data_IF_026389228080
#
_entry.id   IF_026389228080
#
_cell.length_a   1.000
_cell.length_b   1.000
_cell.length_c   1.000
_cell.angle_alpha   90.00
_cell.angle_beta   90.00
_cell.angle_gamma   90.00
#
_symmetry.space_group_name_H-M   'P 1'
#
loop_
_entity.id
_entity.type
_entity.pdbx_description
1 polymer ?
#
# COMPACT_ATOMS: atom_id res chain seq x y z
N UNK A 1 11.24 8.87 14.38
CA UNK A 1 10.50 9.97 12.67
C UNK A 1 10.86 10.29 12.67
N UNK A 2 10.93 10.56 11.29
CA UNK A 2 10.97 11.77 10.71
C UNK A 2 9.96 12.70 10.07
N UNK A 3 10.16 14.20 10.36
CA UNK A 3 8.92 14.68 9.63
C UNK A 3 9.74 16.55 8.88
N UNK A 4 9.29 16.48 7.59
CA UNK A 4 9.46 17.15 6.73
C UNK A 4 8.92 18.27 7.10
N UNK A 5 9.31 19.59 7.55
CA UNK A 5 8.77 20.56 7.74
C UNK A 5 8.71 22.07 6.59
N UNK A 6 7.98 21.95 5.70
CA UNK A 6 8.26 22.84 4.59
C UNK A 6 8.72 24.34 4.63
N UNK A 7 7.28 24.61 5.71
CA UNK A 7 7.44 26.44 6.02
C UNK A 7 9.09 26.74 6.83
N UNK A 8 9.44 26.08 7.72
CA UNK A 8 10.33 26.17 8.05
C UNK A 8 12.02 25.71 7.37
N UNK A 9 11.83 25.18 6.32
CA UNK A 9 12.72 24.67 5.39
C UNK A 9 13.32 23.31 6.31
N UNK A 10 13.03 22.26 6.97
CA UNK A 10 13.69 21.25 8.17
C UNK A 10 13.33 20.05 8.38
N UNK A 11 14.11 19.18 8.59
CA UNK A 11 14.01 17.84 8.97
C UNK A 11 14.08 18.12 10.46
N UNK A 12 12.74 17.86 10.68
CA UNK A 12 12.56 17.41 12.24
C UNK A 12 13.03 15.89 12.53
N UNK A 13 13.83 15.58 13.56
CA UNK A 13 13.41 14.29 14.33
C UNK A 13 13.31 13.94 15.55
N UNK A 14 12.44 12.81 15.78
CA UNK A 14 11.49 12.72 16.96
C UNK A 14 11.94 10.59 17.17
N UNK A 15 12.38 10.77 18.49
CA UNK A 15 12.95 9.67 19.23
C UNK A 15 11.65 9.05 19.49
N UNK A 16 11.57 7.79 19.23
CA UNK A 16 10.19 7.12 20.00
C UNK A 16 10.92 5.77 20.78
N UNK A 17 10.62 5.97 21.85
CA UNK A 17 11.51 4.67 22.79
C UNK A 17 10.74 3.58 23.01
N UNK A 18 9.80 3.08 22.16
CA UNK A 18 9.01 2.18 21.83
C UNK A 18 8.42 2.42 20.42
N UNK A 19 9.04 1.67 19.51
CA UNK A 19 8.82 1.47 18.28
C UNK A 19 7.62 1.37 17.57
N UNK A 20 7.13 2.77 16.86
CA UNK A 20 5.68 3.45 16.36
C UNK A 20 4.97 3.81 17.34
N UNK A 21 5.66 3.36 18.72
CA UNK A 21 4.26 4.24 19.42
C UNK A 21 4.39 5.63 19.97
N UNK A 22 3.73 6.73 18.93
CA UNK A 22 3.43 7.76 19.18
C UNK A 22 3.83 8.58 20.68
N UNK A 23 3.14 7.95 21.42
CA UNK A 23 2.87 8.17 23.08
C UNK A 23 4.26 7.88 23.97
N UNK A 24 5.51 7.73 22.93
CA UNK A 24 6.97 8.03 23.30
C UNK A 24 7.50 9.13 22.99
N UNK A 25 6.82 9.41 22.06
CA UNK A 25 7.62 10.82 21.23
C UNK A 25 8.28 11.81 22.07
N UNK A 26 9.69 11.60 21.82
CA UNK A 26 10.18 12.61 22.30
C UNK A 26 11.50 13.58 21.07
N UNK A 27 10.97 15.15 21.06
CA UNK A 27 11.98 15.92 19.71
C UNK A 27 13.14 15.53 20.27
N UNK A 28 14.22 15.25 19.28
CA UNK A 28 15.73 14.06 19.26
C UNK A 28 16.70 15.37 19.18
N UNK A 29 16.29 16.75 19.22
CA UNK A 29 17.20 17.89 19.23
C UNK A 29 17.85 17.96 18.26
N UNK A 30 17.65 17.17 17.24
CA UNK A 30 18.00 17.61 15.17
C UNK A 30 17.20 18.28 14.60
N UNK A 31 17.94 19.61 14.63
CA UNK A 31 17.45 20.61 13.39
C UNK A 31 18.34 20.76 12.37
N UNK A 32 17.92 20.14 11.06
CA UNK A 32 18.85 19.86 10.09
C UNK A 32 18.39 20.61 9.12
N UNK A 33 19.06 21.63 8.35
CA UNK A 33 18.69 22.26 7.13
C UNK A 33 19.38 21.06 6.00
N UNK A 34 18.33 20.25 5.24
CA UNK A 34 18.65 19.43 4.06
C UNK A 34 18.31 20.44 2.85
N UNK A 35 19.33 21.49 3.02
CA UNK A 35 18.64 22.81 1.88
C UNK A 35 19.72 23.14 0.90
N UNK A 36 21.06 22.42 0.80
CA UNK A 36 22.32 22.36 0.61
C UNK A 36 22.15 23.00 -1.49
N UNK A 37 21.68 23.89 -1.88
CA UNK A 37 21.73 24.26 -3.56
C UNK A 37 23.08 25.32 -3.15
N UNK A 38 23.52 24.56 -3.92
CA UNK A 38 25.60 24.91 -3.86
C UNK A 38 25.70 26.43 -4.90
N UNK A 39 24.33 26.51 -5.69
CA UNK A 39 24.48 27.58 -6.66
C UNK A 39 23.97 29.18 -6.47
N UNK A 40 23.04 29.09 -6.22
CA UNK A 40 22.49 30.44 -5.09
C UNK A 40 21.90 30.73 -3.81
N UNK A 41 22.32 31.82 -3.84
CA UNK A 41 22.15 32.27 -2.10
C UNK A 41 20.33 32.77 -0.89
N UNK A 42 19.48 31.46 -1.68
CA UNK A 42 18.05 30.89 -1.25
C UNK A 42 17.84 29.90 -1.13
N UNK A 43 19.02 29.04 -1.16
CA UNK A 43 17.95 27.57 -1.08
C UNK A 43 16.99 26.71 -1.82
N UNK A 44 16.49 25.77 -1.97
CA UNK A 44 15.48 25.03 -2.12
C UNK A 44 14.19 25.01 -0.85
N UNK A 45 13.64 26.27 -0.95
CA UNK A 45 12.70 26.30 0.25
C UNK A 45 11.37 25.35 -0.11
N UNK A 46 11.11 24.71 1.41
CA UNK A 46 10.10 23.90 1.64
C UNK A 46 10.18 22.38 0.85
N UNK A 47 10.92 21.52 1.40
CA UNK A 47 11.07 20.13 1.20
C UNK A 47 9.85 19.40 1.06
N UNK A 48 9.32 18.57 0.56
CA UNK A 48 8.08 17.77 0.98
C UNK A 48 8.26 16.43 1.15
N UNK A 49 8.77 16.04 0.21
CA UNK A 49 9.10 14.13 0.41
C UNK A 49 10.41 13.89 0.89
N UNK A 50 10.48 12.63 1.93
CA UNK A 50 11.53 12.15 2.91
C UNK A 50 11.70 10.96 1.85
N UNK A 51 12.68 9.79 1.86
CA UNK A 51 12.75 8.67 1.76
C UNK A 51 14.35 8.51 2.23
N UNK A 52 14.81 7.17 2.33
CA UNK A 52 15.53 6.23 2.66
C UNK A 52 16.31 5.07 1.91
N UNK A 53 17.12 4.95 1.23
CA UNK A 53 17.59 3.25 0.74
C UNK A 53 17.14 2.49 2.13
N UNK A 54 17.17 1.37 1.66
CA UNK A 54 17.04 -0.27 2.73
C UNK A 54 17.86 0.16 4.33
N UNK A 55 19.11 0.13 3.68
CA UNK A 55 20.00 -0.29 4.83
C UNK A 55 20.21 1.47 5.71
N UNK A 56 19.26 2.74 5.27
CA UNK A 56 19.35 4.07 5.59
C UNK A 56 20.70 4.72 5.35
N UNK A 57 21.62 4.44 4.87
CA UNK A 57 22.90 5.09 4.50
C UNK A 57 23.07 6.53 3.31
N UNK A 58 21.64 5.96 2.43
CA UNK A 58 21.38 7.09 1.67
C UNK A 58 19.77 7.68 2.12
N UNK A 59 19.99 9.21 2.10
CA UNK A 59 18.53 10.09 2.02
C UNK A 59 18.33 10.53 1.25
N UNK A 60 17.25 10.88 0.77
CA UNK A 60 16.71 11.37 -0.47
C UNK A 60 15.37 12.79 -0.09
N UNK A 61 15.73 13.64 -0.23
CA UNK A 61 14.69 14.94 -0.04
C UNK A 61 14.42 15.37 -2.09
N UNK A 62 12.63 15.40 -1.47
CA UNK A 62 12.18 16.02 -2.79
C UNK A 62 12.11 17.73 -2.41
N UNK A 63 12.75 19.14 -2.83
CA UNK A 63 12.47 20.06 -2.92
C UNK A 63 11.16 20.31 -3.66
N UNK A 64 10.67 21.61 -3.61
CA UNK A 64 9.19 21.99 -4.72
C UNK A 64 10.05 23.29 -4.99
N UNK A 65 10.50 24.41 -4.71
CA UNK A 65 10.99 25.31 -5.35
C UNK A 65 11.90 25.48 -6.30
N UNK A 66 12.86 24.35 -6.60
CA UNK A 66 13.58 23.73 -7.72
C UNK A 66 13.01 22.45 -8.42
N UNK A 67 11.89 21.83 -7.67
CA UNK A 67 11.31 20.81 -8.14
C UNK A 67 12.63 19.88 -8.18
N UNK A 68 13.52 19.44 -7.53
CA UNK A 68 14.62 18.81 -7.53
C UNK A 68 14.00 17.18 -6.65
N UNK A 69 14.87 16.22 -7.22
CA UNK A 69 15.36 15.31 -5.93
C UNK A 69 16.97 15.25 -5.57
N UNK A 70 17.24 15.71 -4.18
CA UNK A 70 18.65 15.60 -3.83
C UNK A 70 19.06 14.51 -3.02
N UNK A 71 19.93 13.65 -3.50
CA UNK A 71 20.72 12.88 -2.76
C UNK A 71 21.89 13.08 -1.76
N UNK A 72 21.57 12.87 0.02
CA UNK A 72 22.59 12.64 0.93
C UNK A 72 22.99 11.18 1.19
N UNK A 73 24.50 10.77 0.93
CA UNK A 73 25.04 10.30 1.93
C UNK A 73 25.14 10.40 3.44
N UNK A 74 24.68 9.02 4.39
CA UNK A 74 24.84 9.41 5.59
C UNK A 74 25.93 8.66 6.33
N UNK A 75 26.87 9.53 7.00
CA UNK A 75 27.95 8.41 7.38
C UNK A 75 27.57 7.73 8.35
N UNK A 76 26.44 7.56 9.30
CA UNK A 76 25.94 6.77 10.24
C UNK A 76 24.44 6.28 9.81
N UNK A 77 23.85 5.12 9.32
CA UNK A 77 22.54 4.80 8.80
C UNK A 77 21.32 5.34 9.54
N UNK A 78 20.94 6.40 9.21
CA UNK A 78 19.24 6.81 9.74
C UNK A 78 19.94 8.14 11.01
N UNK A 79 20.97 8.11 10.23
CA UNK A 79 21.80 9.52 11.76
C UNK A 79 21.43 10.77 10.72
N UNK A 80 20.56 11.28 10.51
CA UNK A 80 20.57 12.65 9.62
C UNK A 80 21.41 13.81 9.63
N UNK A 81 21.76 13.77 11.41
CA UNK A 81 23.08 14.84 11.76
C UNK A 81 24.55 14.57 10.81
N UNK A 82 24.43 13.01 10.46
CA UNK A 82 25.77 12.09 9.37
C UNK A 82 25.48 13.13 8.21
N UNK A 83 24.65 13.56 7.37
CA UNK A 83 24.57 13.67 6.07
C UNK A 83 24.95 14.32 5.00
N UNK A 84 25.43 14.22 4.23
CA UNK A 84 26.49 14.93 2.92
C UNK A 84 25.59 14.87 2.30
N UNK A 85 25.46 15.91 1.58
CA UNK A 85 24.76 16.61 0.11
C UNK A 85 25.81 15.79 -1.08
N UNK A 86 25.35 14.27 -1.97
CA UNK A 86 26.32 13.64 -2.76
C UNK A 86 25.63 14.37 -4.42
N UNK A 87 24.46 13.93 -4.38
CA UNK A 87 23.77 14.18 -5.98
C UNK A 87 22.51 15.05 -5.89
N UNK A 88 21.76 15.49 -7.32
CA UNK A 88 20.79 15.83 -7.31
C UNK A 88 20.19 15.56 -8.70
N UNK A 89 18.79 15.88 -9.21
CA UNK A 89 18.23 15.62 -10.17
C UNK A 89 17.11 16.54 -10.11
N UNK A 90 16.86 17.55 -11.21
CA UNK A 90 15.79 18.67 -11.61
C UNK A 90 14.82 17.54 -12.48
N UNK A 91 13.78 17.78 -12.01
CA UNK A 91 12.72 17.07 -12.40
C UNK A 91 11.45 17.74 -12.88
N UNK A 92 11.73 19.05 -12.33
CA UNK A 92 10.62 20.23 -12.91
C UNK A 92 10.32 19.87 -14.30
N UNK A 93 11.14 19.71 -15.86
CA UNK A 93 10.53 19.74 -17.23
C UNK A 93 9.88 18.09 -17.35
N UNK A 94 9.87 17.13 -16.30
CA UNK A 94 9.64 15.72 -16.53
C UNK A 94 8.09 15.89 -15.56
N UNK A 95 8.05 16.02 -14.40
CA UNK A 95 7.15 15.83 -13.84
C UNK A 95 5.87 17.27 -13.19
N UNK A 96 7.05 18.81 -13.38
CA UNK A 96 6.05 19.39 -13.78
C UNK A 96 5.92 20.35 -12.22
N UNK A 97 5.33 21.13 -12.18
CA UNK A 97 5.78 21.74 -10.79
C UNK A 97 4.98 21.18 -9.69
N UNK A 98 5.23 21.46 -8.39
CA UNK A 98 4.31 20.78 -7.34
C UNK A 98 4.53 19.14 -7.20
N UNK A 99 5.70 18.64 -7.43
CA UNK A 99 5.92 17.32 -6.70
C UNK A 99 5.66 17.21 -5.35
N UNK A 100 5.41 16.16 -4.43
CA UNK A 100 5.32 16.20 -3.17
C UNK A 100 5.60 14.86 -2.56
N UNK A 101 5.69 14.04 -2.91
CA UNK A 101 6.35 12.90 -2.27
C UNK A 101 7.26 12.16 -3.40
N UNK A 102 8.04 10.90 -2.41
CA UNK A 102 9.04 10.49 -3.11
C UNK A 102 9.13 8.86 -2.65
N UNK A 103 9.29 7.77 -3.34
CA UNK A 103 9.02 6.12 -2.78
C UNK A 103 9.97 5.69 -3.96
N UNK A 104 10.68 4.72 -3.18
CA UNK A 104 11.30 3.62 -4.05
C UNK A 104 10.71 2.18 -4.30
N UNK A 105 10.91 1.79 -5.34
CA UNK A 105 10.72 -0.19 -4.86
C UNK A 105 12.12 -0.54 -3.59
N UNK A 106 11.61 -1.71 -3.48
CA UNK A 106 12.49 -2.38 -2.44
C UNK A 106 13.66 -2.49 -3.23
N UNK A 107 14.26 -2.73 -4.56
CA UNK A 107 15.59 -2.80 -4.81
C UNK A 107 15.91 -1.50 -5.47
N UNK A 108 15.58 -0.11 -5.28
CA UNK A 108 15.59 1.06 -5.61
C UNK A 108 15.68 1.29 -6.88
N UNK A 109 15.68 0.67 -7.68
CA UNK A 109 15.34 0.43 -9.61
C UNK A 109 14.39 1.25 -9.92
N UNK A 110 13.49 1.70 -9.08
CA UNK A 110 12.05 2.94 -9.58
C UNK A 110 11.73 3.09 -8.14
N UNK A 111 11.93 4.79 -8.77
CA UNK A 111 11.19 6.07 -7.94
C UNK A 111 9.89 6.46 -8.59
N UNK A 112 9.26 6.74 -7.56
CA UNK A 112 7.39 6.92 -7.84
C UNK A 112 7.41 8.37 -7.44
N UNK A 113 7.00 9.89 -7.85
CA UNK A 113 6.76 10.92 -7.45
C UNK A 113 5.18 11.09 -7.66
N UNK A 114 4.61 11.67 -6.46
CA UNK A 114 3.80 12.15 -6.57
C UNK A 114 3.64 13.35 -6.42
N UNK A 115 2.54 14.06 -7.48
CA UNK A 115 2.96 15.45 -7.74
C UNK A 115 1.20 15.94 -7.14
N UNK A 116 1.25 17.30 -6.50
CA UNK A 116 0.34 17.58 -5.92
C UNK A 116 -1.07 19.16 -6.77
N UNK A 117 -0.43 18.91 -8.61
CA UNK A 117 -1.80 19.67 -9.05
C UNK A 117 -2.09 18.71 -10.24
N UNK A 118 -1.72 17.31 -10.09
CA UNK A 118 -2.12 16.38 -11.21
C UNK A 118 -2.86 14.99 -10.11
N UNK A 119 -3.60 14.24 -10.96
CA UNK A 119 -3.96 12.46 -10.64
C UNK A 119 -2.78 12.03 -10.81
N UNK A 120 -1.38 12.19 -11.55
CA UNK A 120 -0.77 11.19 -12.05
C UNK A 120 0.19 10.98 -10.84
N UNK A 121 0.77 9.67 -11.04
CA UNK A 121 1.98 9.11 -10.20
C UNK A 121 2.94 8.68 -11.48
N UNK A 122 4.56 9.30 -11.23
CA UNK A 122 5.69 9.26 -12.31
C UNK A 122 6.52 8.63 -11.61
N UNK A 123 6.81 7.54 -12.70
CA UNK A 123 7.45 6.37 -11.95
C UNK A 123 8.74 6.51 -13.16
N UNK A 124 9.99 6.69 -12.12
CA UNK A 124 11.29 6.67 -13.35
C UNK A 124 11.74 5.59 -12.61
N UNK A 125 12.57 4.65 -13.62
CA UNK A 125 13.88 4.01 -13.73
C UNK A 125 14.81 4.37 -13.38
N UNK A 126 15.71 3.97 -12.29
CA UNK A 126 17.27 3.95 -11.50
C UNK A 126 17.74 2.63 -12.02
N UNK A 127 18.77 2.95 -13.22
CA UNK A 127 19.52 1.88 -13.64
C UNK A 127 20.62 1.05 -12.78
N UNK A 128 20.90 1.94 -11.66
CA UNK A 128 21.77 1.69 -10.32
C UNK A 128 20.44 2.12 -9.15
N UNK A 129 20.59 0.54 -8.45
CA UNK A 129 19.11 0.89 -7.37
C UNK A 129 19.88 2.59 -6.40
N UNK A 130 18.55 3.04 -6.27
CA UNK A 130 18.99 4.31 -5.40
C UNK A 130 19.79 5.35 -5.89
N UNK A 131 20.52 5.62 -7.07
CA UNK A 131 21.37 6.44 -7.52
C UNK A 131 20.60 7.16 -8.48
N UNK A 132 20.39 8.69 -7.77
CA UNK A 132 19.06 9.49 -8.68
C UNK A 132 19.54 9.90 -9.89
N UNK A 133 21.11 10.04 -10.03
CA UNK A 133 21.79 10.44 -11.05
C UNK A 133 21.25 9.85 -12.21
N UNK A 134 20.89 8.34 -12.19
CA UNK A 134 20.77 7.34 -13.17
C UNK A 134 19.16 7.25 -13.75
N UNK A 135 18.40 8.47 -12.78
CA UNK A 135 17.00 8.43 -13.13
C UNK A 135 16.80 8.77 -14.52
N UNK A 136 15.29 8.11 -15.07
CA UNK A 136 14.59 8.35 -16.23
C UNK A 136 13.12 8.28 -16.16
N UNK A 137 12.56 8.82 -16.65
CA UNK A 137 11.09 9.02 -16.32
C UNK A 137 10.60 7.35 -17.42
N UNK A 138 10.18 6.68 -17.15
CA UNK A 138 9.78 5.46 -17.56
C UNK A 138 8.04 5.63 -18.10
N UNK A 139 7.29 5.74 -16.90
CA UNK A 139 5.86 6.05 -17.28
C UNK A 139 5.38 7.04 -16.31
N UNK A 140 3.95 7.11 -16.46
CA UNK A 140 3.27 8.40 -16.25
C UNK A 140 2.11 7.55 -16.02
N UNK A 141 1.82 7.49 -14.93
CA UNK A 141 -0.01 6.71 -14.44
C UNK A 141 -0.92 7.61 -13.82
N UNK A 142 -2.35 7.49 -14.80
CA UNK A 142 -3.11 8.66 -14.36
C UNK A 142 -4.21 8.21 -13.97
N UNK A 143 -4.75 8.24 -12.86
CA UNK A 143 -5.70 7.88 -12.09
C UNK A 143 -7.04 8.42 -11.69
N UNK A 144 -7.54 9.48 -12.70
CA UNK A 144 -8.12 10.58 -12.96
C UNK A 144 -9.89 9.72 -12.97
N UNK A 145 -9.22 8.38 -13.39
CA UNK A 145 -10.64 7.45 -13.99
C UNK A 145 -11.47 6.82 -11.92
N UNK A 146 -10.14 6.95 -10.95
CA UNK A 146 -10.56 6.21 -9.82
C UNK A 146 -10.62 7.41 -9.15
N UNK A 147 -9.61 8.73 -8.93
CA UNK A 147 -9.64 9.38 -7.89
C UNK A 147 -10.12 11.19 -8.44
N UNK A 148 -10.93 12.13 -8.39
CA UNK A 148 -10.78 13.29 -8.66
C UNK A 148 -10.11 14.00 -7.57
N UNK A 149 -8.83 13.71 -7.47
CA UNK A 149 -8.19 14.84 -6.38
C UNK A 149 -6.86 14.08 -6.47
N UNK A 150 -6.32 15.49 -6.43
CA UNK A 150 -4.74 15.50 -6.69
C UNK A 150 -3.92 14.54 -5.83
N UNK A 151 -2.57 14.41 -5.53
CA UNK A 151 -2.33 12.83 -4.53
C UNK A 151 -0.70 14.11 -3.82
N UNK A 152 -0.74 13.57 -2.70
CA UNK A 152 -0.19 13.69 -2.00
C UNK A 152 0.55 12.53 -1.64
N UNK A 153 0.91 12.35 -0.25
CA UNK A 153 1.62 11.10 0.52
C UNK A 153 1.05 9.89 -0.60
N UNK A 154 2.29 9.19 -0.98
CA UNK A 154 2.61 7.80 -1.26
C UNK A 154 3.27 6.74 -0.77
N UNK A 155 2.89 5.47 -0.23
CA UNK A 155 3.32 4.20 0.26
C UNK A 155 2.70 3.09 -0.27
N UNK A 156 3.81 2.14 -0.73
CA UNK A 156 3.98 0.95 -0.26
C UNK A 156 3.76 -0.21 0.88
N UNK A 157 3.01 -1.28 0.30
CA UNK A 157 3.90 -2.42 1.05
C UNK A 157 5.16 -2.78 0.91
N UNK A 158 5.36 -3.64 1.34
CA UNK A 158 6.99 -4.35 1.18
C UNK A 158 7.39 -4.49 -0.30
N UNK A 159 6.19 -5.81 -0.50
CA UNK A 159 6.26 -6.43 -1.67
C UNK A 159 5.65 -5.33 -3.01
N UNK A 160 5.28 -4.34 -2.61
CA UNK A 160 5.14 -3.33 -3.93
C UNK A 160 3.76 -3.72 -4.43
N UNK A 161 2.83 -4.87 -3.98
CA UNK A 161 1.72 -5.54 -4.08
C UNK A 161 0.35 -4.41 -3.78
N UNK A 162 0.45 -3.38 -2.90
CA UNK A 162 -0.70 -2.55 -2.58
C UNK A 162 0.17 -1.16 -2.64
N UNK A 163 -0.74 -0.24 -3.01
CA UNK A 163 -0.46 1.18 -2.84
C UNK A 163 -1.18 2.12 -2.27
N UNK A 164 -0.96 2.31 -1.08
CA UNK A 164 -2.00 3.47 -1.19
C UNK A 164 -1.47 5.20 -1.28
N UNK A 165 -2.28 6.26 -1.42
CA UNK A 165 -1.64 7.49 -2.10
C UNK A 165 -3.45 8.30 -1.43
N UNK A 166 -2.23 9.26 -0.44
CA UNK A 166 -3.23 10.69 0.20
C UNK A 166 -4.35 11.25 -0.89
N UNK A 167 -5.31 11.69 -1.41
CA UNK A 167 -5.51 13.05 -2.03
C UNK A 167 -5.85 14.16 -1.18
N UNK A 168 -5.71 15.59 -1.92
CA UNK A 168 -6.20 16.85 -1.23
C UNK A 168 -7.24 17.20 -1.89
N UNK A 169 -7.10 18.23 -1.02
CA UNK A 169 -8.48 19.02 -1.65
C UNK A 169 -9.56 19.33 -1.47
N UNK A 170 -11.36 19.19 -1.92
CA UNK A 170 -12.02 18.35 -1.36
C UNK A 170 -12.46 17.47 -0.85
N UNK A 171 -11.66 16.22 -1.25
CA UNK A 171 -11.83 14.99 -1.74
C UNK A 171 -10.56 14.87 -0.85
N UNK A 172 -10.88 14.51 0.58
CA UNK A 172 -9.23 14.22 1.54
C UNK A 172 -9.21 12.95 2.15
N UNK A 173 -8.24 11.65 0.85
CA UNK A 173 -8.85 10.62 0.98
C UNK A 173 -7.53 9.38 1.26
N UNK A 174 -7.70 8.57 1.75
CA UNK A 174 -6.27 7.56 1.47
C UNK A 174 -7.12 6.43 0.56
N UNK A 175 -6.39 6.43 -0.63
CA UNK A 175 -6.96 5.72 -2.03
C UNK A 175 -6.15 4.58 -1.66
N UNK A 176 -6.78 3.34 -1.78
CA UNK A 176 -5.73 2.46 -1.79
C UNK A 176 -6.05 1.17 -3.30
N UNK A 177 -5.29 1.11 -3.75
CA UNK A 177 -4.82 0.57 -4.96
C UNK A 177 -4.15 -1.16 -5.28
N UNK A 178 -4.59 -2.08 -5.96
CA UNK A 178 -3.90 -3.53 -5.46
C UNK A 178 -3.03 -3.50 -7.02
N UNK A 179 -1.68 -3.80 -7.18
CA UNK A 179 -0.55 -3.65 -7.87
C UNK A 179 -0.90 -5.51 -8.57
N UNK A 180 -0.91 -5.74 -9.33
CA UNK A 180 -0.78 -7.24 -10.13
C UNK A 180 0.55 -7.79 -9.93
N UNK A 181 1.23 -7.00 -10.35
CA UNK A 181 3.11 -7.06 -10.26
C UNK A 181 3.19 -5.92 -9.31
N UNK A 182 4.59 -6.53 -8.07
CA UNK A 182 4.80 -5.22 -7.33
C UNK A 182 5.67 -4.15 -7.47
N UNK A 183 5.18 -2.82 -7.36
CA UNK A 183 5.36 -1.80 -7.91
C UNK A 183 5.50 -1.42 -9.41
N UNK A 184 4.91 -2.08 -10.21
CA UNK A 184 4.52 -1.67 -11.42
C UNK A 184 2.88 -1.09 -11.11
N UNK A 185 2.88 0.48 -11.66
CA UNK A 185 1.47 1.13 -11.35
C UNK A 185 0.52 0.20 -12.87
N UNK A 186 1.38 0.31 -14.04
CA UNK A 186 0.67 -0.37 -14.97
C UNK A 186 -0.96 -0.88 -14.76
N UNK A 187 -0.22 -1.98 -13.77
CA UNK A 187 -1.13 -3.18 -13.26
C UNK A 187 -2.06 -2.98 -12.29
N UNK A 188 -2.21 -1.39 -11.82
CA UNK A 188 -2.83 -1.07 -10.51
C UNK A 188 -4.15 -1.21 -10.84
N UNK A 189 -5.06 -1.46 -9.65
CA UNK A 189 -6.26 -1.16 -9.88
C UNK A 189 -7.35 -1.09 -8.37
N UNK A 190 -8.09 -0.10 -8.68
CA UNK A 190 -8.67 0.70 -7.61
C UNK A 190 -9.67 -0.40 -6.40
N UNK A 191 -9.23 -0.72 -5.06
CA UNK A 191 -9.62 -1.34 -4.28
C UNK A 191 -10.30 -0.28 -3.34
N UNK A 192 -10.34 0.55 -2.68
CA UNK A 192 -11.25 1.39 -1.36
C UNK A 192 -10.79 2.54 -1.18
N UNK A 193 -11.31 2.88 -0.73
CA UNK A 193 -11.21 4.28 0.14
C UNK A 193 -11.76 4.71 1.89
N UNK A 194 -10.49 5.76 2.27
CA UNK A 194 -11.73 5.59 3.75
C UNK A 194 -11.31 7.68 3.95
N UNK A 195 -12.18 8.14 3.76
CA UNK A 195 -12.20 9.58 4.11
C UNK A 195 -11.88 9.92 5.42
N UNK A 196 -10.57 11.18 5.18
CA UNK A 196 -9.80 11.44 6.36
C UNK A 196 -9.97 12.90 6.72
N UNK A 197 -11.21 13.14 5.90
CA UNK A 197 -11.34 14.91 6.49
C UNK A 197 -11.91 15.49 7.69
N UNK A 198 -12.30 14.94 8.44
CA UNK A 198 -12.55 15.22 9.60
C UNK A 198 -11.22 14.95 10.70
N UNK A 199 -10.27 14.08 10.27
CA UNK A 199 -9.13 14.21 11.26
C UNK A 199 -8.49 14.83 10.51
N UNK A 200 -8.36 14.85 9.28
CA UNK A 200 -7.00 16.15 8.97
C UNK A 200 -7.44 16.99 7.34
N UNK A 201 -7.45 18.25 7.25
CA UNK A 201 -7.88 18.75 6.37
C UNK A 201 -7.09 19.40 5.29
N UNK A 202 -6.07 19.08 5.19
CA UNK A 202 -4.87 19.59 4.62
C UNK A 202 -3.60 18.27 5.16
N UNK A 203 -3.72 17.33 4.67
CA UNK A 203 -3.13 15.73 4.80
C UNK A 203 -1.75 16.49 3.41
N UNK A 204 -0.39 15.49 4.07
CA UNK A 204 0.76 15.53 3.54
C UNK A 204 1.17 14.05 2.93
N UNK A 205 1.65 13.46 4.43
CA UNK A 205 2.21 12.04 4.48
C UNK A 205 1.31 11.19 5.56
N UNK A 206 2.08 9.75 4.68
CA UNK A 206 1.30 8.66 4.72
C UNK A 206 2.55 7.83 5.07
N UNK A 207 2.03 6.89 6.54
CA UNK A 207 3.34 6.29 6.97
C UNK A 207 2.49 5.14 7.17
N UNK A 208 3.62 3.77 7.54
CA UNK A 208 2.63 2.20 8.54
C UNK A 208 3.59 2.00 9.81
N UNK A 209 2.99 1.20 10.50
CA UNK A 209 4.16 0.32 11.58
C UNK A 209 4.38 -0.57 10.62
N UNK A 210 5.46 -1.24 10.79
CA UNK A 210 6.52 -2.31 10.52
C UNK A 210 5.62 -3.71 9.94
N UNK A 211 4.42 -4.27 10.67
CA UNK A 211 3.33 -4.78 9.95
C UNK A 211 2.57 -4.73 9.04
N UNK A 212 2.52 -3.26 8.80
CA UNK A 212 1.23 -2.43 8.38
C UNK A 212 0.05 -2.54 8.91
N UNK A 213 -0.54 -3.08 10.41
CA UNK A 213 -1.46 -2.81 11.03
C UNK A 213 -1.91 -1.73 11.69
N UNK A 214 -0.98 -0.54 11.70
CA UNK A 214 -1.05 0.56 11.72
C UNK A 214 -0.89 1.57 10.79
N UNK A 215 -1.59 2.56 9.91
CA UNK A 215 -0.83 4.00 9.07
C UNK A 215 -1.19 4.91 9.93
N UNK A 216 -0.33 5.85 9.86
CA UNK A 216 -0.22 7.11 10.38
C UNK A 216 -0.61 8.43 9.34
N UNK A 217 -1.14 9.08 9.47
CA UNK A 217 -1.31 10.48 8.71
C UNK A 217 -0.88 11.65 9.64
N UNK A 218 -0.23 12.55 8.39
CA UNK A 218 0.47 13.55 9.06
C UNK A 218 -0.06 14.75 7.85
N UNK A 219 -0.49 16.30 8.74
CA UNK A 219 -0.75 17.42 7.24
C UNK A 219 -0.41 18.46 8.40
N UNK A 220 -0.55 19.83 8.14
CA UNK A 220 -0.64 21.18 8.39
C UNK A 220 -1.99 21.66 9.36
N UNK A 221 -2.81 20.70 9.23
CA UNK A 221 -3.80 21.14 10.35
C UNK A 221 -4.12 20.36 11.90
N UNK A 222 -4.01 21.14 12.78
CA UNK A 222 -4.17 20.57 14.15
C UNK A 222 -2.52 20.44 14.06
N UNK A 223 -2.08 20.15 13.65
CA UNK A 223 0.16 19.75 13.99
C UNK A 223 0.16 18.90 14.71
N UNK A 224 -0.47 17.47 14.35
CA UNK A 224 -0.79 16.52 15.21
C UNK A 224 -0.52 15.20 13.72
N UNK A 225 -0.21 13.98 14.35
CA UNK A 225 0.02 12.64 13.99
C UNK A 225 -1.64 11.41 13.77
N UNK A 226 -2.43 12.15 13.04
CA UNK A 226 -3.62 10.84 13.39
C UNK A 226 -3.14 9.36 13.03
N UNK A 227 -3.22 8.90 14.30
CA UNK A 227 -3.09 7.22 14.19
C UNK A 227 -4.51 6.26 13.90
N UNK A 228 -4.85 5.35 12.44
CA UNK A 228 -5.55 4.51 12.46
C UNK A 228 -5.24 2.96 12.20
N UNK A 229 -5.79 2.36 12.87
CA UNK A 229 -5.87 1.28 13.38
C UNK A 229 -6.70 0.20 11.63
N UNK A 230 -5.89 -0.38 11.08
CA UNK A 230 -6.21 -1.11 10.01
C UNK A 230 -6.87 -2.38 10.13
N UNK A 231 -7.98 -2.63 9.48
CA UNK A 231 -8.99 -4.74 9.64
C UNK A 231 -7.77 -5.37 9.07
N UNK A 232 -6.54 -4.93 8.11
CA UNK A 232 -5.80 -5.70 7.59
C UNK A 232 -4.46 -5.37 7.24
N UNK A 233 -3.13 -5.69 7.35
CA UNK A 233 -1.67 -5.41 7.00
C UNK A 233 -2.34 -4.34 5.91
N UNK A 234 -1.34 -3.15 5.68
CA UNK A 234 -1.73 -2.34 4.81
C UNK A 234 -3.14 -2.34 3.70
N UNK A 235 -4.13 -2.43 4.33
CA UNK A 235 -5.45 -2.66 3.80
C UNK A 235 -6.41 -1.76 4.36
N UNK A 236 -7.32 -0.93 3.82
CA UNK A 236 -8.43 -0.18 4.19
C UNK A 236 -9.87 -1.46 4.08
N UNK A 237 -9.77 -2.40 4.08
CA UNK A 237 -11.07 -3.57 3.93
C UNK A 237 -9.98 -4.77 3.98
N UNK A 238 -11.10 -5.84 4.48
CA UNK A 238 -10.70 -7.31 4.84
C UNK A 238 -9.92 -7.92 3.81
N UNK A 239 -9.20 -8.99 3.91
CA UNK A 239 -8.81 -9.53 3.02
C UNK A 239 -10.16 -10.94 2.10
N UNK A 240 -10.14 -11.15 0.71
CA UNK A 240 -11.09 -12.35 0.99
C UNK A 240 -11.33 -13.34 1.40
N UNK A 241 -12.21 -14.39 1.98
CA UNK A 241 -11.90 -15.50 2.76
C UNK A 241 -13.71 -16.14 2.28
N UNK A 242 -13.19 -17.25 2.65
CA UNK A 242 -14.51 -18.44 2.67
C UNK A 242 -14.50 -19.10 3.81
N UNK A 243 -15.22 -19.70 4.49
CA UNK A 243 -15.15 -20.56 5.11
C UNK A 243 -16.57 -21.71 5.42
N UNK A 244 -15.78 -22.99 4.80
CA UNK A 244 -17.06 -24.40 4.75
C UNK A 244 -17.69 -24.51 6.24
N UNK A 245 -18.94 -24.37 6.66
CA UNK A 245 -19.22 -24.34 7.99
C UNK A 245 -20.60 -26.07 8.11
N UNK A 246 -20.84 -26.33 6.91
CA UNK A 246 -21.22 -27.70 6.97
C UNK A 246 -21.66 -28.05 4.96
N UNK A 247 -20.83 -29.77 4.85
CA UNK A 247 -20.53 -30.68 5.74
C UNK A 247 -19.05 -30.15 6.19
N UNK A 248 -18.60 -30.47 7.54
CA UNK A 248 -17.74 -29.71 8.20
C UNK A 248 -16.47 -30.85 8.78
N UNK A 249 -16.91 -32.21 8.37
CA UNK A 249 -16.07 -33.47 9.04
C UNK A 249 -17.29 -34.23 9.75
N UNK A 250 -16.76 -35.24 9.93
CA UNK A 250 -17.54 -36.68 10.73
C UNK A 250 -18.86 -36.70 10.73
N UNK A 251 -19.61 -36.15 9.69
CA UNK A 251 -20.96 -36.70 9.53
C UNK A 251 -21.26 -37.40 8.53
N UNK A 252 -22.22 -38.44 8.67
CA UNK A 252 -22.87 -39.62 7.92
C UNK A 252 -23.27 -38.99 6.85
N UNK A 253 -23.35 -39.03 5.61
CA UNK A 253 -24.32 -38.79 4.48
C UNK A 253 -24.72 -39.88 3.54
N UNK A 254 -26.30 -39.70 3.42
CA UNK A 254 -26.83 -40.80 3.05
C UNK A 254 -26.33 -40.81 1.12
N UNK A 255 -26.30 -41.97 0.57
CA UNK A 255 -26.01 -41.30 -0.97
C UNK A 255 -27.33 -41.43 -1.49
N UNK A 256 -27.88 -40.85 -2.48
CA UNK A 256 -28.98 -40.40 -3.00
C UNK A 256 -30.21 -39.41 -2.28
N UNK A 257 -29.53 -38.96 -1.01
CA UNK A 257 -30.30 -38.16 -0.50
C UNK A 257 -29.85 -36.78 -1.02
N UNK A 258 -30.99 -35.69 -0.20
CA UNK A 258 -30.21 -34.28 -0.09
C UNK A 258 -29.45 -33.67 0.91
N UNK A 259 -28.73 -32.73 1.01
CA UNK A 259 -27.86 -32.83 1.97
C UNK A 259 -27.74 -30.49 1.57
N UNK A 260 -27.84 -30.30 2.60
CA UNK A 260 -27.36 -28.30 2.57
C UNK A 260 -26.12 -27.90 3.00
N UNK A 261 -25.06 -28.03 1.78
CA UNK A 261 -23.86 -27.21 2.01
C UNK A 261 -23.95 -25.67 2.40
N UNK A 262 -23.42 -25.48 3.74
CA UNK A 262 -23.27 -23.92 4.01
C UNK A 262 -22.10 -23.28 4.06
N UNK A 263 -21.91 -22.14 4.35
CA UNK A 263 -20.62 -21.38 4.10
C UNK A 263 -20.98 -19.58 4.86
N UNK A 264 -19.47 -18.71 5.10
CA UNK A 264 -19.65 -17.60 5.31
C UNK A 264 -18.69 -17.29 4.18
N UNK A 265 -18.81 -16.28 3.88
CA UNK A 265 -17.79 -15.14 2.83
C UNK A 265 -17.03 -14.02 3.41
N UNK A 266 -16.27 -13.48 3.25
CA UNK A 266 -16.23 -12.10 2.57
C UNK A 266 -15.35 -11.52 1.73
N UNK A 267 -15.72 -10.59 0.94
CA UNK A 267 -15.21 -9.93 -0.32
C UNK A 267 -14.98 -11.00 -1.12
N UNK A 268 -15.59 -11.71 -1.58
CA UNK A 268 -15.51 -12.18 -2.96
C UNK A 268 -16.39 -11.75 -4.01
N UNK A 269 -16.46 -12.67 -5.44
CA UNK A 269 -16.78 -12.21 -6.74
C UNK A 269 -18.46 -12.57 -6.60
N UNK A 270 -19.23 -12.61 -5.98
CA UNK A 270 -20.79 -12.86 -5.72
C UNK A 270 -21.17 -14.09 -6.44
N UNK A 271 -20.12 -14.84 -6.64
CA UNK A 271 -20.57 -16.17 -6.84
C UNK A 271 -19.80 -17.15 -6.36
N UNK A 272 -19.94 -18.78 -5.94
CA UNK A 272 -18.73 -19.48 -5.56
C UNK A 272 -19.39 -20.51 -6.54
N UNK A 273 -18.47 -21.68 -6.70
CA UNK A 273 -18.13 -23.01 -7.50
C UNK A 273 -17.98 -23.77 -6.47
N UNK A 274 -18.90 -25.17 -6.78
CA UNK A 274 -18.96 -25.60 -5.19
C UNK A 274 -18.20 -26.93 -5.81
N UNK A 275 -17.19 -27.61 -5.43
CA UNK A 275 -16.78 -28.88 -5.50
C UNK A 275 -16.51 -30.05 -4.27
N UNK A 276 -16.56 -31.30 -4.53
CA UNK A 276 -16.19 -32.63 -3.10
C UNK A 276 -15.42 -33.42 -4.67
N UNK A 277 -14.38 -34.23 -3.61
CA UNK A 277 -13.40 -35.40 -3.68
C UNK A 277 -13.70 -36.36 -2.74
N UNK A 278 -13.10 -37.41 -3.19
CA UNK A 278 -12.93 -38.49 -2.26
C UNK A 278 -11.44 -38.94 -1.92
N UNK A 279 -10.35 -37.90 -2.66
CA UNK A 279 -9.03 -37.85 -2.28
C UNK A 279 -8.46 -36.63 -1.78
N UNK A 280 -9.34 -35.79 -1.26
CA UNK A 280 -8.87 -34.48 -0.95
C UNK A 280 -8.25 -33.42 -2.05
N UNK A 281 -9.21 -33.74 -2.80
CA UNK A 281 -8.39 -33.10 -4.53
C UNK A 281 -6.71 -33.45 -4.98
N UNK A 282 -6.68 -34.49 -4.65
CA UNK A 282 -4.91 -34.87 -5.38
C UNK A 282 -5.25 -35.45 -6.68
N UNK A 283 -6.38 -36.22 -7.10
CA UNK A 283 -6.64 -36.48 -8.20
C UNK A 283 -7.86 -36.31 -8.56
N UNK A 284 -9.34 -36.52 -8.02
CA UNK A 284 -10.40 -36.73 -7.71
C UNK A 284 -10.76 -35.06 -7.75
N UNK A 285 -11.98 -34.91 -8.35
CA UNK A 285 -12.10 -33.39 -8.49
C UNK A 285 -13.65 -33.39 -8.89
N UNK A 286 -14.70 -33.63 -8.38
CA UNK A 286 -16.14 -33.20 -8.71
C UNK A 286 -16.64 -32.35 -8.44
N UNK A 287 -17.65 -31.88 -9.86
CA UNK A 287 -18.08 -30.44 -9.37
C UNK A 287 -19.70 -30.50 -9.30
N UNK A 288 -20.05 -30.00 -8.19
CA UNK A 288 -21.26 -30.13 -7.51
C UNK A 288 -22.25 -28.88 -8.70
N UNK A 289 -21.65 -27.48 -8.51
CA UNK A 289 -22.03 -26.59 -9.55
C UNK A 289 -20.55 -25.95 -9.76
N UNK A 290 -20.82 -25.23 -11.22
CA UNK A 290 -19.75 -24.58 -11.57
C UNK A 290 -19.85 -22.81 -11.24
N UNK A 291 -21.14 -22.85 -10.42
CA UNK A 291 -21.26 -21.31 -10.16
C UNK A 291 -22.77 -21.08 -9.72
N UNK A 292 -22.33 -20.14 -8.12
CA UNK A 292 -24.07 -20.22 -7.61
C UNK A 292 -24.02 -19.21 -6.49
N UNK A 293 -25.02 -18.57 -6.53
CA UNK A 293 -24.53 -17.08 -6.10
C UNK A 293 -24.34 -17.30 -4.38
N UNK A 294 -23.19 -16.66 -3.92
CA UNK A 294 -22.81 -16.17 -2.60
C UNK A 294 -24.01 -16.05 -1.66
N UNK A 295 -25.10 -17.09 -1.47
CA UNK A 295 -25.95 -16.58 -0.15
C UNK A 295 -25.66 -17.53 1.14
N UNK A 296 -24.65 -18.52 0.93
CA UNK A 296 -24.13 -18.98 2.35
C UNK A 296 -24.85 -20.18 2.48
N UNK A 297 -25.81 -20.79 1.50
CA UNK A 297 -26.14 -22.03 1.15
C UNK A 297 -26.46 -22.95 -0.26
N UNK A 298 -26.06 -24.29 -0.58
CA UNK A 298 -26.39 -24.92 -1.56
C UNK A 298 -26.70 -26.84 -1.44
N UNK A 299 -28.55 -26.61 -1.78
CA UNK A 299 -28.83 -27.65 -1.64
C UNK A 299 -28.42 -29.05 -2.32
N UNK A 300 -27.65 -29.75 -2.06
CA UNK A 300 -26.48 -30.64 -3.26
C UNK A 300 -27.17 -31.96 -3.14
N UNK A 301 -27.49 -32.87 -3.73
CA UNK A 301 -27.74 -33.93 -3.85
C UNK A 301 -27.05 -34.94 -3.77
N UNK A 302 -26.56 -36.22 -2.65
CA UNK A 302 -25.41 -36.95 -2.75
C UNK A 302 -25.37 -37.76 -3.81
N UNK A 303 -24.25 -37.98 -4.72
CA UNK A 303 -24.31 -39.27 -5.62
C UNK A 303 -24.15 -40.03 -4.46
N UNK A 304 -24.79 -41.43 -5.37
CA UNK A 304 -24.74 -43.01 -4.63
C UNK A 304 -23.48 -43.25 -5.14
N UNK A 305 -22.60 -43.00 -4.60
CA UNK A 305 -21.20 -43.51 -4.83
C UNK A 305 -20.60 -43.42 -3.93
N UNK A 306 -20.87 -44.07 -2.10
CA UNK A 306 -20.04 -44.02 -1.32
C UNK A 306 -18.62 -44.11 -0.94
N UNK A 307 -18.23 -43.14 0.05
CA UNK A 307 -16.69 -42.87 0.34
C UNK A 307 -16.29 -42.42 1.94
N UNK A 308 -15.47 -43.01 2.54
CA UNK A 308 -15.38 -42.64 3.70
C UNK A 308 -14.17 -40.98 4.18
N UNK A 309 -13.88 -40.54 2.80
CA UNK A 309 -12.96 -39.57 2.88
C UNK A 309 -13.53 -38.39 2.18
N UNK A 310 -15.08 -37.92 2.14
CA UNK A 310 -15.36 -36.92 1.16
C UNK A 310 -15.26 -35.95 1.81
N UNK A 311 -14.22 -34.86 0.87
CA UNK A 311 -13.94 -33.55 1.45
C UNK A 311 -15.08 -32.29 -0.15
N UNK A 312 -15.72 -31.40 1.08
CA UNK A 312 -16.38 -30.17 0.21
C UNK A 312 -15.49 -28.86 -0.22
N UNK A 313 -15.13 -28.57 -1.19
CA UNK A 313 -14.63 -27.64 -1.10
C UNK A 313 -15.20 -26.68 -1.80
N UNK A 314 -15.39 -24.80 -1.48
CA UNK A 314 -15.86 -24.11 -2.12
C UNK A 314 -14.94 -22.61 -2.04
N UNK A 315 -15.11 -22.25 -3.80
CA UNK A 315 -14.20 -21.39 -4.28
C UNK A 315 -14.59 -20.07 -4.63
N UNK A 316 -14.08 -19.00 -4.87
CA UNK A 316 -14.65 -17.74 -5.32
C UNK A 316 -14.64 -18.48 -6.73
N UNK A 317 -15.50 -17.65 -7.78
CA UNK A 317 -15.53 -18.04 -8.84
C UNK A 317 -14.20 -17.21 -9.88
N UNK A 318 -14.26 -15.80 -9.49
CA UNK A 318 -13.44 -14.94 -10.04
C UNK A 318 -12.18 -15.67 -9.70
N UNK A 319 -11.97 -15.72 -8.44
CA UNK A 319 -10.07 -15.70 -8.07
C UNK A 319 -10.47 -17.33 -7.12
N UNK A 320 -9.86 -18.75 -7.56
CA UNK A 320 -9.64 -19.86 -7.23
C UNK A 320 -9.13 -19.92 -5.95
N UNK A 321 -8.25 -19.23 -5.80
CA UNK A 321 -7.48 -19.10 -4.76
C UNK A 321 -8.03 -18.82 -3.26
N UNK A 322 -8.65 -17.44 -3.52
CA UNK A 322 -9.99 -17.58 -2.47
C UNK A 322 -11.00 -18.89 -2.37
N UNK A 323 -10.75 -20.13 -1.24
CA UNK A 323 -11.19 -21.23 -1.25
C UNK A 323 -11.03 -21.70 0.00
N UNK A 324 -12.23 -22.63 0.71
CA UNK A 324 -11.94 -23.49 2.07
C UNK A 324 -12.39 -24.53 1.52
N UNK A 325 -11.68 -26.02 2.29
CA UNK A 325 -11.95 -27.09 2.14
C UNK A 325 -12.63 -27.66 3.77
N UNK A 326 -13.53 -28.60 3.73
CA UNK A 326 -14.05 -29.08 5.25
C UNK A 326 -13.07 -30.28 5.42
#
# INVERSE_FOLDING_TARGET
MFVVGGEKDMLLEYTLSTGYDLTTLTYAGNKERYNLHISNATGDPQPRGIAFNNDGTEMFILGNAADEVNEYHLATAFDISTASHDSRIDITATVGTGPNDLKFSADGTKMFITNNTTTKIFVFTLTIGFDVITASLTSTEDFSAYVNAKFRGLVFNPDGTKMLVISKGSNKKVNEFRLSTGFDLTTASYVANYDITSYETDPHGVAFNNDGSTMYILGTTGDDVNEFTLPYAYSLVLPPTITVTAPNGGETLTGGSTTTITWTSVNISANVKIEYSKDGFSSDTNTITTSTTDDGSYIWTIPNDPSSTVTVRISDVADATVNDVS
#
